data_IF_530923595733
#
_entry.id   IF_530923595733
#
_cell.length_a   1.000
_cell.length_b   1.000
_cell.length_c   1.000
_cell.angle_alpha   90.00
_cell.angle_beta   90.00
_cell.angle_gamma   90.00
#
_symmetry.space_group_name_H-M   'P 1'
#
loop_
_entity.id
_entity.type
_entity.pdbx_description
1 polymer ?
#
# COMPACT_ATOMS: atom_id res chain seq x y z
N UNK A 1 -39.95 20.52 32.38
CA UNK A 1 -38.87 21.61 31.69
C UNK A 1 -37.23 21.00 31.64
N UNK A 2 -36.98 20.99 30.61
CA UNK A 2 -35.31 20.13 30.51
C UNK A 2 -34.31 21.79 30.77
N UNK A 3 -33.43 21.07 31.99
CA UNK A 3 -32.39 21.99 32.44
C UNK A 3 -31.47 22.21 30.72
N UNK A 4 -31.34 23.60 30.44
CA UNK A 4 -30.29 23.75 29.52
C UNK A 4 -28.96 23.48 29.51
N UNK A 5 -28.69 22.86 30.47
CA UNK A 5 -27.28 22.29 31.24
C UNK A 5 -27.30 20.55 30.08
N UNK A 6 -28.60 19.69 30.79
CA UNK A 6 -28.80 18.46 30.34
C UNK A 6 -28.86 18.78 28.80
N UNK A 7 -29.20 19.68 28.18
CA UNK A 7 -29.72 19.97 26.89
C UNK A 7 -28.16 19.86 25.96
N UNK A 8 -27.27 20.78 26.79
CA UNK A 8 -26.06 21.32 26.22
C UNK A 8 -25.36 19.93 26.36
N UNK A 9 -25.23 19.09 27.46
CA UNK A 9 -24.21 17.61 27.73
C UNK A 9 -25.11 16.47 26.30
N UNK A 10 -26.46 16.93 26.32
CA UNK A 10 -26.79 15.48 25.17
C UNK A 10 -26.31 16.34 24.03
N UNK A 11 -26.38 17.38 23.42
CA UNK A 11 -25.77 18.01 22.03
C UNK A 11 -24.50 17.57 22.04
N UNK A 12 -23.50 17.83 22.98
CA UNK A 12 -22.18 17.14 23.31
C UNK A 12 -21.87 15.93 22.51
N UNK A 13 -22.42 15.47 23.51
CA UNK A 13 -22.15 13.61 23.16
C UNK A 13 -22.46 13.65 22.11
N UNK A 14 -23.54 13.59 21.59
CA UNK A 14 -23.90 13.45 20.00
C UNK A 14 -22.97 13.91 19.03
N UNK A 15 -22.62 15.25 19.04
CA UNK A 15 -21.39 15.60 18.43
C UNK A 15 -20.30 14.86 18.68
N UNK A 16 -19.55 14.20 19.62
CA UNK A 16 -18.75 13.51 20.01
C UNK A 16 -18.86 12.36 19.13
N UNK A 17 -19.96 11.69 19.41
CA UNK A 17 -20.35 10.08 19.19
C UNK A 17 -20.18 10.64 17.19
N UNK A 18 -20.50 11.52 16.66
CA UNK A 18 -20.44 11.65 15.10
C UNK A 18 -19.27 11.71 14.84
N UNK A 19 -18.11 12.42 15.69
CA UNK A 19 -16.80 12.70 15.31
C UNK A 19 -15.93 11.41 15.41
N UNK A 20 -16.52 10.29 15.96
CA UNK A 20 -16.27 9.04 16.02
C UNK A 20 -16.33 7.89 14.83
N UNK A 21 -17.35 8.78 14.14
CA UNK A 21 -17.86 7.61 13.01
C UNK A 21 -16.96 8.56 11.54
N UNK A 22 -16.03 6.88 10.87
CA UNK A 22 -15.74 7.46 10.28
C UNK A 22 -16.15 6.36 9.12
N UNK A 23 -16.04 7.02 7.68
CA UNK A 23 -16.59 6.45 6.73
C UNK A 23 -15.48 5.92 5.85
N UNK A 24 -15.30 4.92 4.90
CA UNK A 24 -14.39 4.59 4.38
C UNK A 24 -14.65 3.95 2.99
N UNK A 25 -14.57 4.63 2.04
CA UNK A 25 -14.62 4.19 0.68
C UNK A 25 -14.28 2.90 0.36
N UNK A 26 -14.83 2.62 -0.84
CA UNK A 26 -15.01 0.84 -1.48
C UNK A 26 -13.51 1.03 -2.14
N UNK A 27 -12.80 0.00 -1.97
CA UNK A 27 -11.42 -0.13 -2.43
C UNK A 27 -10.13 0.27 -1.59
N UNK A 28 -10.60 0.54 0.12
CA UNK A 28 -9.17 1.40 0.70
C UNK A 28 -9.56 0.64 1.78
N UNK A 29 -8.53 0.78 2.74
CA UNK A 29 -8.07 -0.28 3.85
C UNK A 29 -7.52 1.55 4.69
N UNK A 30 -8.13 1.61 5.92
CA UNK A 30 -7.45 2.09 6.62
C UNK A 30 -6.58 1.64 7.43
N UNK A 31 -5.40 1.92 7.96
CA UNK A 31 -4.57 0.81 9.01
C UNK A 31 -4.73 1.97 10.51
N UNK A 32 -4.83 1.59 11.29
CA UNK A 32 -5.05 2.29 12.37
C UNK A 32 -4.29 1.73 13.74
N UNK A 33 -3.53 2.72 14.52
CA UNK A 33 -2.54 2.48 15.58
C UNK A 33 -3.11 2.88 17.00
N UNK A 34 -3.04 2.30 17.61
CA UNK A 34 -3.83 2.03 19.12
C UNK A 34 -2.55 2.90 19.53
N UNK A 35 -3.04 2.75 21.32
CA UNK A 35 -1.85 3.51 21.91
C UNK A 35 -1.10 2.56 22.49
N UNK A 36 -1.56 1.15 22.47
CA UNK A 36 -0.43 -0.07 23.14
C UNK A 36 0.49 -0.68 21.62
N UNK A 37 0.40 0.04 20.44
CA UNK A 37 1.27 -0.24 19.65
C UNK A 37 0.21 -1.26 18.64
N UNK A 38 -0.41 -1.37 19.05
CA UNK A 38 -1.61 -2.54 17.91
C UNK A 38 -1.72 -2.26 16.89
N UNK A 39 -1.59 -2.49 15.60
CA UNK A 39 -2.20 -2.06 14.43
C UNK A 39 -3.93 -2.94 14.31
N UNK A 40 -4.71 -2.27 13.78
CA UNK A 40 -5.95 -3.03 13.41
C UNK A 40 -6.46 -2.30 12.17
N UNK A 41 -6.88 -2.79 11.34
CA UNK A 41 -7.39 -2.69 9.99
C UNK A 41 -8.46 -2.37 9.34
N UNK A 42 -9.36 -1.26 9.22
CA UNK A 42 -10.75 -1.20 8.97
C UNK A 42 -10.55 -1.31 7.51
N UNK A 43 -11.83 -2.10 6.90
CA UNK A 43 -12.14 -2.53 5.40
C UNK A 43 -12.57 -1.35 5.11
N UNK A 44 -13.99 -1.47 4.17
CA UNK A 44 -14.89 -0.65 3.62
C UNK A 44 -15.97 -0.75 4.48
N UNK A 45 -16.81 0.83 4.68
CA UNK A 45 -18.06 0.91 5.44
C UNK A 45 -17.76 1.76 6.72
N UNK A 46 -19.07 1.72 7.22
CA UNK A 46 -19.09 2.62 8.35
C UNK A 46 -18.46 2.19 9.90
N UNK A 47 -17.55 2.71 10.37
CA UNK A 47 -16.30 2.55 11.59
C UNK A 47 -16.44 3.07 12.44
N UNK A 48 -16.31 3.42 13.89
CA UNK A 48 -16.39 3.61 14.82
C UNK A 48 -15.02 3.74 15.15
N UNK A 49 -14.43 4.78 15.50
CA UNK A 49 -12.85 4.99 15.89
C UNK A 49 -12.80 6.22 16.93
N UNK A 50 -11.95 5.80 18.05
CA UNK A 50 -11.59 6.51 19.53
C UNK A 50 -10.59 7.75 18.68
N UNK A 51 -11.19 8.55 18.45
CA UNK A 51 -9.78 9.82 18.22
C UNK A 51 -8.71 9.92 19.28
N UNK A 52 -9.27 9.51 20.17
CA UNK A 52 -8.37 9.50 21.70
C UNK A 52 -7.46 8.04 22.05
N UNK A 53 -8.35 7.05 21.58
CA UNK A 53 -7.16 5.75 21.49
C UNK A 53 -6.43 5.53 20.36
N UNK A 54 -7.08 5.90 19.30
CA UNK A 54 -6.80 5.20 18.09
C UNK A 54 -6.21 6.21 16.56
N UNK A 55 -5.00 6.13 16.25
CA UNK A 55 -4.80 7.21 14.98
C UNK A 55 -5.02 6.62 13.55
N UNK A 56 -5.39 7.07 12.84
CA UNK A 56 -5.45 6.79 11.59
C UNK A 56 -3.96 6.52 11.16
N UNK A 57 -3.14 5.42 10.91
CA UNK A 57 -1.67 5.36 10.51
C UNK A 57 -1.86 5.80 8.61
N UNK A 58 -1.88 4.90 8.26
CA UNK A 58 -2.12 5.18 6.71
C UNK A 58 -3.60 5.09 6.20
N UNK A 59 -4.03 5.42 5.09
CA UNK A 59 -4.85 5.14 3.87
C UNK A 59 -4.18 4.02 2.45
N UNK A 60 -4.72 3.19 2.78
CA UNK A 60 -4.10 1.94 1.96
C UNK A 60 -5.09 1.79 0.58
N UNK A 61 -4.90 2.29 -0.46
CA UNK A 61 -5.94 1.76 -1.78
C UNK A 61 -5.29 0.71 -2.36
N UNK A 62 -6.56 -0.43 -2.68
CA UNK A 62 -6.37 -1.71 -2.93
C UNK A 62 -6.11 -1.97 -4.69
N UNK A 63 -6.58 -1.10 -5.21
CA UNK A 63 -6.37 -0.43 -6.07
C UNK A 63 -4.93 -1.50 -6.48
N UNK A 64 -4.80 -1.45 -8.37
CA UNK A 64 -3.46 -1.81 -9.10
C UNK A 64 -2.94 -0.38 -8.87
N UNK A 65 -1.66 0.29 -8.75
CA UNK A 65 -0.73 1.00 -9.04
C UNK A 65 0.55 0.45 -9.82
N UNK A 66 0.60 1.49 -10.44
CA UNK A 66 2.05 1.72 -11.17
C UNK A 66 3.39 2.46 -10.79
N UNK A 67 4.65 0.86 -11.11
CA UNK A 67 5.94 1.79 -10.94
C UNK A 67 6.72 1.82 -12.20
N UNK A 68 7.14 3.14 -12.64
CA UNK A 68 8.14 3.01 -13.77
C UNK A 68 9.41 3.06 -13.26
N UNK A 69 10.32 2.00 -13.55
CA UNK A 69 11.85 1.76 -13.00
C UNK A 69 12.74 2.18 -14.59
N UNK A 70 13.17 3.34 -14.76
CA UNK A 70 13.77 3.95 -15.30
C UNK A 70 15.62 3.34 -15.10
N UNK A 71 15.96 3.26 -16.41
CA UNK A 71 17.84 2.94 -16.04
C UNK A 71 18.15 1.97 -15.79
N UNK A 72 17.55 1.25 -16.12
CA UNK A 72 17.91 -0.44 -16.23
C UNK A 72 18.91 -0.88 -17.04
N UNK A 73 20.14 -1.20 -17.04
CA UNK A 73 21.41 -1.34 -17.51
C UNK A 73 21.72 -2.23 -17.82
N UNK A 74 21.51 -3.03 -18.98
CA UNK A 74 22.91 -5.12 -18.96
C UNK A 74 23.38 -4.59 -20.37
N UNK A 75 24.97 -5.03 -20.05
CA UNK A 75 25.48 -4.68 -21.07
C UNK A 75 25.34 -3.25 -21.46
N UNK A 76 25.11 -2.92 -22.72
CA UNK A 76 25.27 -1.65 -23.69
C UNK A 76 23.40 -1.05 -23.77
N UNK A 77 23.11 -1.91 -23.47
CA UNK A 77 21.61 -1.77 -23.53
C UNK A 77 20.76 -1.59 -22.17
N UNK A 78 20.42 -0.48 -22.07
CA UNK A 78 19.38 0.44 -21.10
C UNK A 78 18.00 0.19 -21.33
N UNK A 79 17.04 -0.61 -20.29
CA UNK A 79 15.79 -1.02 -20.61
C UNK A 79 14.76 -0.11 -19.56
N UNK A 80 13.74 -0.21 -19.59
CA UNK A 80 13.02 0.36 -18.95
C UNK A 80 11.33 -0.11 -18.43
N UNK A 81 11.69 -0.65 -17.52
CA UNK A 81 10.69 -1.37 -16.89
C UNK A 81 9.43 -0.76 -16.03
N UNK A 82 7.81 -1.13 -16.43
CA UNK A 82 6.86 -0.54 -15.85
C UNK A 82 6.18 -1.79 -14.90
N UNK A 83 6.23 -1.81 -13.90
CA UNK A 83 5.82 -2.62 -12.60
C UNK A 83 4.18 -2.31 -12.41
N UNK A 84 3.26 -3.60 -12.41
CA UNK A 84 1.70 -3.10 -11.90
C UNK A 84 1.94 -3.89 -10.79
N UNK A 85 1.77 -3.43 -9.67
CA UNK A 85 1.34 -3.89 -8.49
C UNK A 85 -0.15 -3.69 -7.37
N UNK A 86 -0.11 -4.62 -6.60
CA UNK A 86 -1.27 -3.90 -5.68
C UNK A 86 -1.27 -4.48 -4.32
N UNK A 87 -1.80 -3.80 -3.22
CA UNK A 87 -1.55 -4.25 -2.05
C UNK A 87 -2.44 -5.53 -1.68
N UNK A 88 -1.88 -6.55 -1.39
CA UNK A 88 -3.19 -8.17 -0.85
C UNK A 88 -3.06 -8.02 0.40
N UNK A 89 -2.54 -7.74 1.29
CA UNK A 89 -2.52 -7.56 2.86
C UNK A 89 -1.98 -6.35 3.16
N UNK A 90 -2.75 -5.44 3.71
CA UNK A 90 -2.81 -4.30 4.25
C UNK A 90 -2.10 -4.04 5.67
N UNK A 91 -1.78 -4.83 6.17
CA UNK A 91 -1.05 -5.12 7.60
C UNK A 91 -0.03 -5.59 7.50
N UNK A 92 0.74 -6.45 6.72
CA UNK A 92 2.16 -6.11 6.07
C UNK A 92 2.38 -4.86 5.50
N UNK A 93 1.78 -4.58 4.65
CA UNK A 93 2.02 -3.37 3.59
C UNK A 93 2.14 -2.03 4.25
N UNK A 94 1.54 -1.62 5.98
CA UNK A 94 1.80 -0.75 6.14
C UNK A 94 3.10 -0.27 6.75
N UNK A 95 4.20 -1.07 6.87
CA UNK A 95 5.55 -0.91 7.26
C UNK A 95 6.20 -0.43 5.95
N UNK A 96 5.76 -0.67 4.68
CA UNK A 96 6.40 -0.45 3.32
C UNK A 96 6.02 0.63 2.79
N UNK A 97 4.54 1.10 3.05
CA UNK A 97 3.16 1.64 2.43
C UNK A 97 3.92 2.98 1.76
N UNK A 98 4.95 3.73 3.35
CA UNK A 98 4.88 5.17 2.80
C UNK A 98 6.51 5.56 1.84
N UNK A 99 6.84 4.01 1.17
CA UNK A 99 8.33 4.19 0.40
C UNK A 99 8.50 2.61 -0.55
N UNK A 100 7.18 1.99 -0.96
CA UNK A 100 5.90 1.12 -1.70
C UNK A 100 7.05 1.34 -3.22
N UNK A 101 7.09 2.90 -3.73
CA UNK A 101 7.63 2.98 -5.11
C UNK A 101 9.32 2.77 -4.89
N UNK A 102 9.82 3.44 -3.98
CA UNK A 102 10.89 3.04 -3.94
C UNK A 102 11.77 1.83 -3.62
N UNK A 103 10.72 0.89 -3.01
CA UNK A 103 10.99 -0.56 -2.41
C UNK A 103 11.03 -1.51 -3.79
N UNK A 104 9.73 -1.14 -4.61
CA UNK A 104 9.84 -1.23 -5.89
C UNK A 104 10.97 -1.41 -6.96
N UNK A 105 11.55 0.09 -6.90
CA UNK A 105 12.52 0.52 -7.73
C UNK A 105 13.99 -0.34 -7.15
N UNK A 106 14.51 -0.05 -6.01
CA UNK A 106 15.49 -0.80 -5.49
C UNK A 106 15.38 -2.03 -5.88
N UNK A 107 14.21 -2.91 -5.48
CA UNK A 107 14.64 -3.99 -6.12
C UNK A 107 14.14 -5.05 -7.24
N UNK A 108 13.68 -4.16 -7.94
CA UNK A 108 14.06 -4.75 -9.19
C UNK A 108 14.93 -3.86 -10.21
N UNK A 109 15.52 -2.56 -9.54
CA UNK A 109 17.09 -2.46 -10.27
C UNK A 109 17.98 -3.35 -10.04
N UNK A 110 18.39 -4.36 -8.60
CA UNK A 110 18.89 -5.49 -8.21
C UNK A 110 18.59 -6.59 -8.85
N UNK A 111 17.78 -6.98 -8.55
CA UNK A 111 17.11 -8.36 -9.73
C UNK A 111 17.49 -8.03 -11.07
N UNK A 112 17.55 -7.11 -11.84
CA UNK A 112 17.91 -6.67 -13.17
C UNK A 112 19.08 -6.36 -13.28
N UNK A 113 20.24 -5.99 -12.25
CA UNK A 113 21.53 -5.74 -12.47
C UNK A 113 22.59 -7.10 -11.96
N UNK A 114 21.98 -7.89 -10.85
CA UNK A 114 22.90 -9.06 -10.38
C UNK A 114 22.22 -10.36 -10.66
N UNK A 115 21.24 -10.87 -11.41
CA UNK A 115 20.76 -12.28 -11.29
C UNK A 115 21.14 -12.59 -12.91
N UNK A 116 21.45 -13.65 -13.06
CA UNK A 116 21.46 -14.55 -14.24
C UNK A 116 20.09 -14.65 -15.12
N UNK A 117 19.44 -13.17 -15.67
CA UNK A 117 18.66 -13.27 -16.17
C UNK A 117 18.34 -13.94 -17.79
N UNK A 118 17.41 -14.43 -18.27
CA UNK A 118 17.07 -15.05 -19.28
C UNK A 118 16.93 -14.17 -20.51
N UNK A 119 17.79 -14.27 -21.98
CA UNK A 119 18.04 -13.87 -22.76
C UNK A 119 16.53 -13.10 -23.46
N UNK A 120 15.32 -14.26 -23.53
CA UNK A 120 14.35 -13.71 -24.39
C UNK A 120 13.36 -13.27 -23.30
N UNK A 121 12.95 -11.91 -23.63
CA UNK A 121 12.46 -11.08 -23.75
C UNK A 121 11.01 -11.27 -22.27
N UNK A 122 9.98 -12.10 -23.42
CA UNK A 122 9.17 -12.75 -22.68
C UNK A 122 9.17 -14.11 -21.15
N UNK A 123 10.30 -14.84 -21.42
CA UNK A 123 10.63 -15.52 -19.98
C UNK A 123 11.51 -14.44 -19.26
N UNK A 124 12.37 -13.74 -19.51
CA UNK A 124 12.80 -11.86 -18.85
C UNK A 124 11.43 -11.21 -18.30
N UNK A 125 10.39 -11.00 -18.56
CA UNK A 125 9.65 -10.50 -17.93
C UNK A 125 8.99 -11.40 -16.87
N UNK A 126 8.49 -12.51 -17.31
CA UNK A 126 8.18 -13.84 -16.07
C UNK A 126 9.03 -14.05 -15.04
N UNK A 127 10.53 -14.41 -15.16
CA UNK A 127 11.49 -14.62 -14.36
C UNK A 127 11.43 -13.15 -13.23
N UNK A 128 11.59 -11.91 -13.77
CA UNK A 128 11.30 -10.44 -13.12
C UNK A 128 10.13 -10.20 -11.80
N UNK A 129 9.01 -10.90 -12.63
CA UNK A 129 7.62 -11.09 -12.06
C UNK A 129 7.51 -12.11 -11.01
N UNK A 130 8.18 -12.98 -11.09
CA UNK A 130 8.06 -14.10 -9.76
C UNK A 130 9.53 -13.55 -9.23
N UNK A 131 10.47 -13.36 -9.21
CA UNK A 131 11.09 -13.22 -8.31
C UNK A 131 10.72 -12.01 -7.47
N UNK A 132 10.66 -10.68 -7.98
CA UNK A 132 9.54 -9.59 -7.42
C UNK A 132 8.48 -10.22 -6.14
N UNK A 133 7.67 -11.16 -6.59
CA UNK A 133 6.89 -11.72 -5.95
C UNK A 133 7.27 -12.75 -4.70
N UNK A 134 7.89 -13.26 -5.00
CA UNK A 134 8.97 -13.89 -3.97
C UNK A 134 9.96 -13.27 -2.86
N UNK A 135 10.19 -12.10 -3.34
CA UNK A 135 10.79 -10.86 -2.01
C UNK A 135 9.71 -10.05 -1.44
N UNK A 136 8.54 -9.52 -2.28
CA UNK A 136 7.40 -9.10 -1.54
C UNK A 136 6.11 -9.17 -1.32
N UNK A 137 6.05 -10.86 -1.79
CA UNK A 137 4.72 -11.45 -0.62
C UNK A 137 4.97 -11.20 0.88
N UNK A 138 5.95 -11.42 1.46
CA UNK A 138 6.31 -11.17 2.96
C UNK A 138 6.09 -9.58 3.34
N UNK A 139 5.97 -8.97 2.15
CA UNK A 139 5.20 -7.40 2.74
C UNK A 139 3.53 -6.96 2.22
N UNK A 140 3.01 -8.21 1.90
CA UNK A 140 1.50 -7.59 1.76
C UNK A 140 1.37 -7.29 0.19
N UNK A 141 2.66 -7.00 -0.56
CA UNK A 141 2.49 -6.77 -1.94
C UNK A 141 2.71 -7.84 -2.93
N UNK A 142 1.62 -7.57 -4.11
CA UNK A 142 1.97 -8.41 -5.39
C UNK A 142 1.73 -7.67 -6.27
N UNK A 143 2.79 -8.41 -7.32
CA UNK A 143 3.13 -7.63 -8.57
C UNK A 143 2.48 -8.55 -9.80
N UNK A 144 1.66 -7.48 -10.18
CA UNK A 144 0.58 -8.44 -11.50
C UNK A 144 1.27 -8.73 -12.91
N UNK A 145 2.03 -7.56 -13.44
CA UNK A 145 2.52 -7.13 -14.57
C UNK A 145 3.50 -7.06 -14.36
N UNK A 146 4.64 -6.96 -15.34
CA UNK A 146 5.66 -6.02 -16.00
C UNK A 146 5.86 -5.97 -16.93
N UNK A 147 6.25 -4.71 -17.56
CA UNK A 147 6.10 -4.56 -19.06
C UNK A 147 8.06 -4.06 -19.13
N UNK A 148 8.16 -4.58 -19.88
CA UNK A 148 10.21 -4.47 -19.97
C UNK A 148 9.77 -4.11 -21.34
N UNK A 149 10.87 -3.12 -21.90
CA UNK A 149 10.95 -2.52 -22.94
C UNK A 149 12.30 -2.09 -23.06
N UNK A 150 13.18 -2.12 -23.98
CA UNK A 150 14.48 -1.84 -24.30
C UNK A 150 14.22 0.25 -24.59
N UNK A 151 14.95 0.65 -23.74
CA UNK A 151 15.27 2.47 -23.77
C UNK A 151 15.49 2.60 -25.19
N UNK A 152 15.05 3.54 -26.23
CA UNK A 152 15.47 3.65 -27.43
C UNK A 152 16.89 4.46 -27.26
#
# INVERSE_FOLDING_TARGET
MVSPIVLAALCGMILLALACVRRIPRGQVYTLRGRDGRIRTLGEGLHVVLPLLERVAHKIDLAGATVAVNDLRRGERDYRAVVYFQVVDPRQADVVIDDVEGLLRVTTRRLFDYAVLPDDTDARRRWLKQSLNDELRERGLLVARIDLAAAA
#
